data_IF_318907130314
#
_entry.id   IF_318907130314
#
_cell.length_a   1.000
_cell.length_b   1.000
_cell.length_c   1.000
_cell.angle_alpha   90.00
_cell.angle_beta   90.00
_cell.angle_gamma   90.00
#
_symmetry.space_group_name_H-M   'P 1'
#
loop_
_entity.id
_entity.type
_entity.pdbx_description
1 polymer ?
#
# COMPACT_ATOMS: atom_id res chain seq x y z
N UNK A 1 -0.35 -1.41 -19.89
CA UNK A 1 0.28 -0.37 -19.76
C UNK A 1 -0.25 0.47 -18.14
N UNK A 2 0.62 0.18 -16.73
CA UNK A 2 0.28 0.47 -15.48
C UNK A 2 0.71 2.06 -15.17
N UNK A 3 -0.31 2.54 -14.63
CA UNK A 3 0.06 3.92 -14.31
C UNK A 3 0.82 3.89 -12.50
N UNK A 4 0.49 3.07 -11.44
CA UNK A 4 0.68 2.39 -11.15
C UNK A 4 1.46 1.28 -10.62
N UNK A 5 2.20 0.87 -9.87
CA UNK A 5 2.60 -0.79 -9.02
C UNK A 5 3.19 -0.51 -7.83
N UNK A 6 2.02 -1.01 -6.82
CA UNK A 6 2.35 -1.31 -5.54
C UNK A 6 2.39 -2.99 -4.96
N UNK A 7 3.65 -3.08 -4.56
CA UNK A 7 4.09 -4.00 -3.83
C UNK A 7 4.47 -4.34 -2.60
N UNK A 8 3.54 -5.28 -1.88
CA UNK A 8 3.87 -5.67 -0.56
C UNK A 8 4.64 -6.95 -0.19
N UNK A 9 5.23 -6.41 0.78
CA UNK A 9 5.99 -8.10 1.76
C UNK A 9 5.57 -7.77 3.01
N UNK A 10 4.85 -8.78 3.67
CA UNK A 10 4.76 -9.15 4.88
C UNK A 10 4.94 -10.43 5.37
N UNK A 11 5.92 -10.22 6.75
CA UNK A 11 6.38 -11.36 7.09
C UNK A 11 5.38 -12.07 8.59
N UNK A 12 4.73 -12.78 8.59
CA UNK A 12 3.72 -12.89 10.03
C UNK A 12 4.53 -13.76 11.09
N UNK A 13 4.30 -13.84 12.27
CA UNK A 13 4.65 -14.34 13.44
C UNK A 13 3.55 -14.08 14.38
N UNK A 14 3.08 -15.12 14.89
CA UNK A 14 2.23 -15.61 15.74
C UNK A 14 0.37 -14.93 16.01
N UNK A 15 0.24 -15.23 14.33
CA UNK A 15 -0.92 -14.27 13.67
C UNK A 15 -1.07 -12.86 13.97
N UNK A 16 0.28 -12.24 13.81
CA UNK A 16 0.33 -10.91 13.80
C UNK A 16 1.18 -10.65 12.53
N UNK A 17 1.59 -9.44 12.00
CA UNK A 17 2.37 -9.15 10.94
C UNK A 17 3.72 -8.47 11.66
N UNK A 18 4.63 -9.01 11.52
CA UNK A 18 6.42 -9.04 11.97
C UNK A 18 6.70 -7.57 11.16
N UNK A 19 6.32 -7.96 10.28
CA UNK A 19 7.20 -6.92 9.39
C UNK A 19 6.55 -6.50 8.13
N UNK A 20 5.80 -5.39 7.77
CA UNK A 20 5.46 -4.97 6.58
C UNK A 20 6.19 -3.93 6.15
N UNK A 21 6.19 -4.22 4.32
CA UNK A 21 6.99 -3.57 3.18
C UNK A 21 6.22 -3.37 2.49
N UNK A 22 6.11 -2.08 2.51
CA UNK A 22 5.29 -1.37 0.74
C UNK A 22 5.89 -1.08 0.04
N UNK A 23 6.14 -0.94 -1.32
CA UNK A 23 7.35 -0.37 -2.24
C UNK A 23 6.04 0.05 -3.28
N UNK A 24 6.37 1.56 -3.50
CA UNK A 24 5.31 2.49 -4.32
C UNK A 24 5.91 3.09 -5.82
N UNK A 25 5.56 2.59 -7.10
CA UNK A 25 5.97 3.25 -8.43
C UNK A 25 4.71 4.11 -8.64
N UNK A 26 4.86 4.91 -10.11
CA UNK A 26 4.33 5.81 -10.56
C UNK A 26 3.37 6.57 -10.64
N UNK A 27 3.04 7.03 -8.69
CA UNK A 27 2.64 7.90 -8.10
C UNK A 27 3.09 9.16 -7.84
N UNK A 28 4.83 8.98 -7.72
CA UNK A 28 5.55 10.20 -7.34
C UNK A 28 6.63 10.28 -8.85
N UNK A 29 7.91 11.29 -8.94
CA UNK A 29 8.86 10.42 -10.07
C UNK A 29 9.86 9.82 -9.54
N UNK A 30 9.93 9.49 -8.12
CA UNK A 30 10.61 8.18 -8.01
C UNK A 30 9.63 7.14 -7.09
N UNK A 31 10.29 5.82 -7.31
CA UNK A 31 9.66 4.95 -6.38
C UNK A 31 9.86 5.25 -4.62
N UNK A 32 9.30 4.92 -3.98
CA UNK A 32 8.98 4.79 -2.46
C UNK A 32 8.43 4.00 -1.71
N UNK A 33 8.82 3.92 -0.47
CA UNK A 33 7.99 2.70 0.24
C UNK A 33 6.75 4.06 1.22
N UNK A 34 5.94 3.12 1.80
CA UNK A 34 4.89 3.85 2.50
C UNK A 34 4.80 3.29 3.50
N UNK A 35 5.91 4.53 4.03
CA UNK A 35 5.83 3.92 5.77
C UNK A 35 4.73 4.19 6.64
N UNK A 36 4.20 5.03 6.31
CA UNK A 36 2.94 5.19 7.33
C UNK A 36 1.83 4.11 7.22
N UNK A 37 1.79 3.48 6.27
CA UNK A 37 0.83 2.10 6.25
C UNK A 37 1.65 0.91 6.41
N UNK A 38 3.29 0.71 6.10
CA UNK A 38 3.65 0.46 7.23
C UNK A 38 3.75 -0.11 8.73
N UNK A 39 3.78 1.30 9.29
CA UNK A 39 4.02 1.51 10.59
C UNK A 39 2.80 1.01 11.42
N UNK A 40 1.30 1.30 10.64
CA UNK A 40 0.21 1.59 11.35
C UNK A 40 -0.31 -0.02 11.26
N UNK A 41 0.16 -1.08 10.49
CA UNK A 41 0.21 -1.98 10.11
C UNK A 41 1.60 -3.36 10.85
N UNK A 42 2.35 -3.09 11.53
CA UNK A 42 3.17 -3.80 11.72
C UNK A 42 3.14 -4.08 13.80
N UNK A 43 2.80 -5.17 13.97
CA UNK A 43 2.52 -6.18 14.94
C UNK A 43 1.02 -6.24 15.23
N UNK A 44 -0.07 -5.86 14.09
CA UNK A 44 -1.27 -6.46 14.26
C UNK A 44 -1.37 -7.67 13.12
N UNK A 45 -2.53 -7.92 13.35
CA UNK A 45 -3.27 -9.15 12.05
C UNK A 45 -3.78 -8.11 11.01
N UNK A 46 -3.56 -8.29 9.69
CA UNK A 46 -3.73 -7.77 8.36
C UNK A 46 -5.49 -7.95 8.08
N UNK A 47 -6.28 -7.82 8.84
CA UNK A 47 -7.32 -8.31 8.44
C UNK A 47 -7.90 -7.59 7.85
N UNK A 48 -9.64 -7.05 6.92
CA UNK A 48 -9.97 -6.62 6.00
C UNK A 48 -9.94 -4.93 6.82
N UNK A 49 -10.37 -4.73 7.61
CA UNK A 49 -10.78 -3.36 8.48
C UNK A 49 -9.24 -2.96 8.57
N UNK A 50 -8.39 -3.78 8.92
CA UNK A 50 -7.03 -3.29 9.93
C UNK A 50 -6.37 -2.98 7.82
N UNK A 51 -6.29 -3.09 7.05
CA UNK A 51 -5.54 -3.08 6.27
C UNK A 51 -6.41 -1.34 5.83
N UNK A 52 -8.14 -1.62 5.68
CA UNK A 52 -8.65 -0.36 5.44
C UNK A 52 -8.06 0.87 6.06
N UNK A 53 -8.08 0.39 7.09
CA UNK A 53 -8.21 2.11 8.03
C UNK A 53 -6.80 2.22 7.80
N UNK A 54 -5.05 1.51 7.36
CA UNK A 54 -4.26 2.02 7.48
C UNK A 54 -3.76 2.63 5.95
N UNK A 55 -4.34 2.38 4.90
CA UNK A 55 -4.56 2.93 3.76
C UNK A 55 -5.32 4.48 3.18
N UNK A 56 -6.04 4.00 4.15
CA UNK A 56 -7.06 5.40 4.32
C UNK A 56 -6.25 6.22 4.33
N UNK A 57 -6.38 7.39 3.58
CA UNK A 57 -5.62 8.98 4.02
C UNK A 57 -3.82 8.57 3.64
N UNK A 58 -3.52 7.99 3.55
CA UNK A 58 -2.13 7.62 3.14
C UNK A 58 -1.48 8.03 1.71
N UNK A 59 -2.20 8.17 0.79
CA UNK A 59 -1.93 8.74 -0.59
C UNK A 59 -2.39 10.42 -0.90
N UNK A 60 -1.55 10.77 -0.55
CA UNK A 60 -2.16 12.57 -1.01
C UNK A 60 -1.98 12.88 -2.68
N UNK A 61 -2.49 13.09 -3.13
CA UNK A 61 -2.49 13.66 -4.19
C UNK A 61 -2.06 14.60 -4.53
N UNK A 62 -1.48 15.67 -3.67
CA UNK A 62 -0.96 16.74 -3.44
C UNK A 62 1.21 16.19 -3.69
N UNK A 63 0.93 14.50 -3.05
CA UNK A 63 2.04 14.14 -3.74
C UNK A 63 2.27 13.32 -4.84
N UNK A 64 1.42 13.50 -6.11
CA UNK A 64 0.91 12.53 -6.76
C UNK A 64 1.41 13.14 -8.01
N UNK A 65 1.85 13.12 -8.89
CA UNK A 65 1.84 13.77 -10.64
C UNK A 65 0.74 13.73 -11.22
N UNK A 66 0.63 14.55 -12.05
CA UNK A 66 -0.51 14.91 -12.76
C UNK A 66 0.25 14.66 -13.96
N UNK A 67 -0.58 14.44 -15.05
CA UNK A 67 -0.50 14.67 -16.58
C UNK A 67 -1.67 14.14 -17.53
N UNK A 68 -1.62 14.36 -18.75
CA UNK A 68 -2.70 14.10 -20.03
C UNK A 68 -3.22 12.30 -19.82
N UNK A 69 -2.77 11.54 -18.92
CA UNK A 69 -3.07 10.12 -19.30
C UNK A 69 -3.57 9.74 -17.55
N UNK A 70 -3.16 10.24 -16.66
CA UNK A 70 -3.98 10.29 -15.14
C UNK A 70 -3.44 11.56 -14.62
N UNK A 71 -4.59 12.02 -13.38
CA UNK A 71 -4.72 12.81 -12.54
C UNK A 71 -3.79 12.44 -11.10
N UNK A 72 -3.74 13.59 -10.65
CA UNK A 72 -3.30 13.27 -9.57
C UNK A 72 -3.55 12.41 -8.21
N UNK A 73 -5.31 12.54 -8.58
CA UNK A 73 -6.52 12.55 -7.90
C UNK A 73 -6.58 10.80 -8.30
N UNK A 74 -6.35 10.27 -9.30
CA UNK A 74 -6.57 9.33 -9.91
C UNK A 74 -5.42 8.18 -9.24
N UNK A 75 -4.14 8.98 -9.42
CA UNK A 75 -3.22 8.34 -8.76
C UNK A 75 -3.30 7.83 -7.26
N UNK A 76 -3.26 8.94 -6.48
CA UNK A 76 -3.24 8.53 -5.03
C UNK A 76 -4.75 7.51 -5.22
N UNK A 77 -5.72 7.24 -5.48
CA UNK A 77 -6.73 6.83 -5.39
C UNK A 77 -6.74 4.93 -5.74
N UNK A 78 -6.05 5.33 -6.85
CA UNK A 78 -5.33 3.60 -7.88
C UNK A 78 -4.55 3.12 -6.50
N UNK A 79 -3.12 4.14 -6.18
CA UNK A 79 -2.72 3.62 -4.76
C UNK A 79 -3.38 3.20 -3.42
N UNK A 80 -4.02 3.56 -3.32
CA UNK A 80 -4.98 3.53 -2.13
C UNK A 80 -5.24 2.08 -2.40
N UNK A 81 -5.83 1.95 -3.53
CA UNK A 81 -6.87 0.16 -3.84
C UNK A 81 -5.62 -0.51 -4.00
N UNK A 82 -4.78 -0.29 -4.85
CA UNK A 82 -3.57 -1.42 -4.91
C UNK A 82 -2.88 -2.06 -3.83
N UNK A 83 -2.61 -0.82 -2.83
CA UNK A 83 -2.09 -0.91 -1.41
C UNK A 83 -2.77 -1.96 -0.93
N UNK A 84 -3.87 -1.84 -0.96
CA UNK A 84 -4.63 -2.83 0.03
C UNK A 84 -5.00 -4.28 -0.92
N UNK A 85 -5.15 -4.30 -1.80
CA UNK A 85 -5.06 -5.54 -2.71
C UNK A 85 -4.00 -6.64 -2.02
N UNK A 86 -2.81 -5.70 -2.54
CA UNK A 86 -1.27 -6.04 -2.66
C UNK A 86 -0.64 -6.67 -0.69
N UNK A 87 -1.59 -5.60 -0.03
CA UNK A 87 -1.29 -6.11 1.76
C UNK A 87 -2.26 -7.53 1.89
N UNK A 88 -3.64 -7.45 1.37
CA UNK A 88 -4.11 -8.64 1.73
C UNK A 88 -4.06 -10.21 1.36
N UNK A 89 -3.52 -9.54 0.04
CA UNK A 89 -2.78 -11.37 -0.74
C UNK A 89 -1.71 -11.39 0.19
N UNK A 90 -0.41 -10.48 -0.09
CA UNK A 90 0.59 -10.88 1.30
C UNK A 90 0.33 -11.19 2.42
N UNK A 91 -0.67 -11.04 3.16
CA UNK A 91 -0.97 -11.83 3.98
C UNK A 91 -1.57 -13.08 4.58
N UNK A 92 -2.31 -13.01 2.97
CA UNK A 92 -2.99 -14.78 2.67
C UNK A 92 -1.86 -15.80 2.40
N UNK A 93 -0.09 -15.14 1.76
CA UNK A 93 0.82 -15.79 1.38
C UNK A 93 1.49 -16.14 2.62
N UNK A 94 1.39 -15.02 3.59
CA UNK A 94 2.08 -15.34 5.01
C UNK A 94 1.84 -15.97 5.80
N UNK A 95 0.81 -16.39 6.32
CA UNK A 95 -0.37 -16.96 7.12
C UNK A 95 -0.68 -18.53 6.31
N UNK A 96 -0.48 -18.63 5.28
CA UNK A 96 -1.26 -19.95 4.49
C UNK A 96 -0.83 -21.37 5.14
#
# INVERSE_FOLDING_TARGET
YAVVGVAAVVQAEGGTARQVRVGVTGMAQSAFRARPVEERLTGRPLDETAVRSAVEGAFDPQDALSDPFASAEYRAALCQALCRRALLRAWQRATA
#
